data_IF_547120843187
#
_entry.id   IF_547120843187
#
_cell.length_a   1.000
_cell.length_b   1.000
_cell.length_c   1.000
_cell.angle_alpha   90.00
_cell.angle_beta   90.00
_cell.angle_gamma   90.00
#
_symmetry.space_group_name_H-M   'P 1'
#
loop_
_entity.id
_entity.type
_entity.pdbx_description
1 polymer ?
#
# COMPACT_ATOMS: atom_id res chain seq x y z
N UNK A 1 12.81 6.35 21.29
CA UNK A 1 12.78 5.48 19.64
C UNK A 1 11.16 5.98 19.56
N UNK A 2 11.24 7.08 19.02
CA UNK A 2 9.28 7.65 18.75
C UNK A 2 9.35 7.68 17.16
N UNK A 3 8.42 6.92 16.63
CA UNK A 3 7.99 6.90 15.33
C UNK A 3 7.42 5.57 14.72
N UNK A 4 6.50 5.81 13.53
CA UNK A 4 5.98 4.60 13.17
C UNK A 4 6.97 3.81 12.32
N UNK A 5 7.60 2.48 12.69
CA UNK A 5 7.95 1.41 12.25
C UNK A 5 7.90 1.26 10.82
N UNK A 6 6.30 1.70 10.16
CA UNK A 6 6.11 1.04 8.73
C UNK A 6 5.39 2.35 8.37
N UNK A 7 5.52 3.07 7.48
CA UNK A 7 4.59 4.10 6.94
C UNK A 7 4.11 3.35 5.78
N UNK A 8 2.72 3.33 5.04
CA UNK A 8 1.89 3.36 4.16
C UNK A 8 0.98 4.19 3.79
N UNK A 9 1.77 4.51 2.52
CA UNK A 9 0.33 5.98 1.60
C UNK A 9 0.27 4.99 0.45
N UNK A 10 -1.60 5.02 0.14
CA UNK A 10 -2.35 4.79 -0.24
C UNK A 10 -2.35 5.40 -1.57
N UNK A 11 -2.68 5.27 -2.60
CA UNK A 11 -2.69 6.34 -4.08
C UNK A 11 -3.31 5.72 -5.07
N UNK A 12 -4.16 5.20 -4.76
CA UNK A 12 -5.33 4.53 -5.66
C UNK A 12 -5.17 3.32 -6.86
N UNK A 13 -4.94 4.45 -8.12
CA UNK A 13 -4.97 3.59 -9.39
C UNK A 13 -3.36 3.48 -9.12
N UNK A 14 -2.55 4.05 -8.70
CA UNK A 14 -0.92 4.42 -8.17
C UNK A 14 -0.50 3.20 -7.72
N UNK A 15 -1.30 2.54 -6.72
CA UNK A 15 -1.38 1.22 -5.84
C UNK A 15 -0.63 2.39 -4.30
N UNK A 16 0.69 1.40 -3.72
CA UNK A 16 0.58 1.66 -2.33
C UNK A 16 2.45 1.93 -2.52
N UNK A 17 2.90 2.80 -1.77
CA UNK A 17 4.03 2.81 -1.35
C UNK A 17 4.50 2.93 0.01
N UNK A 18 5.25 1.67 0.60
CA UNK A 18 5.57 1.75 2.08
C UNK A 18 6.82 1.64 2.06
N UNK A 19 6.67 2.28 3.12
CA UNK A 19 8.45 2.99 3.55
C UNK A 19 9.00 2.35 5.10
N UNK A 20 10.04 1.49 5.30
CA UNK A 20 10.63 1.39 6.97
C UNK A 20 11.82 1.98 6.70
N UNK A 21 12.46 1.81 8.28
CA UNK A 21 13.70 2.28 8.46
C UNK A 21 15.33 1.56 7.58
N UNK A 22 14.91 0.66 6.97
CA UNK A 22 15.25 -0.31 5.40
C UNK A 22 15.45 -0.23 4.59
N UNK A 23 14.18 0.28 4.18
CA UNK A 23 13.23 0.04 2.73
C UNK A 23 12.47 1.11 1.96
N UNK A 24 12.66 0.83 0.65
CA UNK A 24 11.56 1.72 0.01
C UNK A 24 10.41 0.47 -0.96
N UNK A 25 8.97 0.28 -1.05
CA UNK A 25 8.74 -0.84 -1.54
C UNK A 25 7.67 0.42 -2.10
N UNK A 26 7.33 0.30 -4.19
CA UNK A 26 5.92 0.50 -4.01
C UNK A 26 5.60 -0.97 -4.92
N UNK A 27 4.10 -0.86 -4.78
CA UNK A 27 3.00 -2.11 -5.22
C UNK A 27 2.27 -1.46 -6.05
N UNK A 28 1.95 -1.96 -7.33
CA UNK A 28 1.08 -1.44 -8.10
C UNK A 28 0.42 -2.14 -9.16
N UNK A 29 -1.15 -2.01 -8.80
CA UNK A 29 -2.29 -3.12 -9.48
C UNK A 29 -2.31 -2.96 -11.08
N UNK A 30 -2.54 -4.27 -11.12
CA UNK A 30 -3.07 -3.69 -13.00
C UNK A 30 -4.25 -3.00 -12.90
N UNK A 31 -4.23 -2.42 -14.47
CA UNK A 31 -5.28 -1.40 -14.55
C UNK A 31 -7.01 -2.16 -14.36
N UNK A 32 -7.77 -1.54 -13.65
CA UNK A 32 -9.10 -2.09 -13.91
C UNK A 32 -10.09 -0.86 -14.12
N UNK A 33 -11.63 -1.12 -14.37
CA UNK A 33 -12.37 -0.42 -14.59
C UNK A 33 -13.12 -0.44 -13.03
N UNK A 34 -12.84 0.61 -12.65
CA UNK A 34 -13.90 1.09 -11.49
C UNK A 34 -14.78 0.94 -11.28
N UNK A 35 -15.92 0.02 -10.16
CA UNK A 35 -16.70 1.07 -10.02
C UNK A 35 -17.77 1.44 -8.64
N UNK A 36 -16.05 1.37 -7.85
CA UNK A 36 -16.89 2.18 -6.79
C UNK A 36 -15.26 2.53 -5.82
N UNK A 37 -15.10 3.25 -5.60
CA UNK A 37 -13.87 3.55 -4.44
C UNK A 37 -14.03 3.10 -2.62
N UNK A 38 -15.21 3.29 -2.43
CA UNK A 38 -15.61 3.13 -1.23
C UNK A 38 -15.55 1.58 -0.54
N UNK A 39 -14.22 1.87 0.50
CA UNK A 39 -14.18 0.86 1.31
C UNK A 39 -13.06 -0.33 0.49
N UNK A 40 -12.25 0.48 -0.40
CA UNK A 40 -10.92 0.16 -0.95
C UNK A 40 -9.68 0.21 -0.07
N UNK A 41 -9.90 1.18 0.79
CA UNK A 41 -8.99 1.84 1.97
C UNK A 41 -8.22 0.59 2.70
N UNK A 42 -10.02 0.16 3.37
CA UNK A 42 -10.16 -0.74 4.72
C UNK A 42 -9.83 -1.57 4.34
N UNK A 43 -10.34 -2.46 2.98
CA UNK A 43 -9.76 -3.78 2.40
C UNK A 43 -7.97 -3.54 2.09
N UNK A 44 -7.67 -2.89 1.99
CA UNK A 44 -6.51 -2.78 1.66
C UNK A 44 -5.55 -2.54 3.04
N UNK A 45 -6.08 -1.68 4.01
CA UNK A 45 -5.45 -2.50 5.32
C UNK A 45 -5.57 -3.73 6.06
N UNK A 46 -6.75 -4.23 5.64
CA UNK A 46 -7.64 -5.55 5.89
C UNK A 46 -6.00 -6.84 5.39
N UNK A 47 -5.95 -6.44 4.27
CA UNK A 47 -4.63 -7.31 3.78
C UNK A 47 -3.23 -6.90 4.04
N UNK A 48 -2.86 -5.71 4.92
CA UNK A 48 -1.93 -5.32 5.15
C UNK A 48 -1.76 -6.06 6.53
N UNK A 49 -2.88 -5.80 7.12
CA UNK A 49 -2.81 -6.41 8.21
C UNK A 49 -2.54 -7.88 9.05
N UNK A 50 -3.42 -8.59 7.86
CA UNK A 50 -3.22 -9.89 7.54
C UNK A 50 -2.01 -10.72 7.19
N UNK A 51 -1.71 -10.03 6.93
CA UNK A 51 0.40 -10.51 6.17
C UNK A 51 1.50 -9.90 7.24
N UNK A 52 1.15 -9.19 8.16
CA UNK A 52 2.11 -8.41 9.15
C UNK A 52 1.71 -9.60 10.45
N UNK A 53 0.25 -9.59 10.74
CA UNK A 53 0.47 -10.57 11.62
C UNK A 53 0.26 -11.95 11.48
N UNK A 54 0.72 -12.52 10.41
CA UNK A 54 1.64 -13.36 9.86
C UNK A 54 2.94 -13.24 9.75
N UNK A 55 3.58 -12.18 10.14
CA UNK A 55 4.97 -12.31 10.30
C UNK A 55 5.38 -11.91 8.62
N UNK A 56 4.76 -12.22 7.75
CA UNK A 56 4.92 -12.09 6.38
C UNK A 56 5.71 -11.37 5.84
N UNK A 57 6.92 -11.06 5.04
CA UNK A 57 7.42 -9.89 4.36
C UNK A 57 6.48 -8.95 4.01
N UNK A 58 6.91 -7.38 3.92
CA UNK A 58 6.42 -6.55 4.18
C UNK A 58 6.16 -6.06 2.16
N UNK A 59 6.70 -7.10 1.54
CA UNK A 59 6.59 -6.72 -0.06
C UNK A 59 5.23 -7.28 -0.08
N UNK A 60 4.92 -8.90 0.37
CA UNK A 60 3.78 -9.68 0.51
C UNK A 60 2.33 -8.99 1.21
N UNK A 61 3.02 -8.31 1.85
CA UNK A 61 1.66 -7.67 2.76
C UNK A 61 1.27 -6.52 2.31
N UNK A 62 2.05 -5.52 1.53
CA UNK A 62 1.72 -4.58 0.29
C UNK A 62 1.08 -5.45 -0.87
N UNK A 63 1.25 -6.43 -1.80
CA UNK A 63 0.48 -7.18 -2.55
C UNK A 63 -0.43 -7.56 -2.65
N UNK A 64 -0.73 -8.44 -1.41
CA UNK A 64 -1.92 -8.65 -0.30
C UNK A 64 -3.14 -6.99 -0.65
N UNK A 65 -2.38 -6.10 0.04
CA UNK A 65 -2.95 -5.12 0.31
C UNK A 65 -3.09 -4.27 -0.79
N UNK A 66 -2.71 -4.31 -2.06
CA UNK A 66 -3.01 -3.69 -3.35
C UNK A 66 -4.00 -4.68 -4.22
N UNK A 67 -4.18 -5.59 -4.28
CA UNK A 67 -4.67 -6.69 -4.65
C UNK A 67 -5.86 -7.14 -3.71
N UNK A 68 -6.35 -6.28 -2.27
CA UNK A 68 -7.76 -6.34 -1.63
C UNK A 68 -8.42 -5.03 -1.85
N UNK A 69 -7.60 -3.82 -1.95
CA UNK A 69 -7.95 -3.01 -2.47
C UNK A 69 -8.39 -2.73 -3.73
N UNK A 70 -7.70 -3.42 -4.64
CA UNK A 70 -8.39 -2.98 -5.99
C UNK A 70 -9.42 -4.43 -6.37
N UNK A 71 -10.00 -5.00 -5.62
CA UNK A 71 -10.46 -6.33 -5.84
C UNK A 71 -12.15 -5.04 -5.43
N UNK A 72 -11.90 -4.55 -4.56
CA UNK A 72 -13.05 -3.38 -3.91
C UNK A 72 -13.55 -2.90 -4.76
N UNK A 73 -12.58 -2.13 -4.99
CA UNK A 73 -12.72 -1.27 -6.69
C UNK A 73 -13.83 -1.57 -7.64
N UNK A 74 -13.89 -3.01 -8.22
CA UNK A 74 -14.69 -3.90 -8.97
C UNK A 74 -16.01 -4.45 -8.44
N UNK A 75 -16.41 -3.67 -6.60
CA UNK A 75 -17.61 -3.94 -6.71
C UNK A 75 -18.84 -2.57 -6.91
N UNK A 76 -20.25 -2.77 -6.61
CA UNK A 76 -20.88 -1.56 -6.44
C UNK A 76 -20.76 -0.93 -5.11
N UNK A 77 -20.86 0.28 -4.70
CA UNK A 77 -20.89 1.33 -3.46
C UNK A 77 -20.38 0.48 -2.35
N UNK A 78 -20.51 -0.35 -0.89
CA UNK A 78 -20.18 -1.06 -0.32
C UNK A 78 -20.63 -2.36 -0.02
N UNK A 79 -20.44 -2.73 -1.16
CA UNK A 79 -20.49 -4.30 -1.37
C UNK A 79 -19.18 -5.12 -1.03
N UNK A 80 -18.87 -5.73 -0.29
CA UNK A 80 -18.16 -7.04 0.27
C UNK A 80 -17.36 -7.30 -1.30
N UNK A 81 -15.89 -6.97 -0.75
CA UNK A 81 -15.02 -7.57 -1.47
C UNK A 81 -14.74 -8.94 -1.53
N UNK A 82 -14.73 -9.45 -2.97
CA UNK A 82 -15.01 -11.03 -3.47
C UNK A 82 -13.60 -11.14 -3.39
N UNK A 83 -13.39 -12.49 -3.12
CA UNK A 83 -12.40 -13.10 -2.64
C UNK A 83 -11.62 -13.97 -4.41
N UNK A 84 -12.23 -14.58 -5.08
CA UNK A 84 -11.93 -14.53 -6.39
C UNK A 84 -11.38 -13.22 -7.19
N UNK A 85 -11.94 -12.23 -6.92
CA UNK A 85 -11.33 -10.73 -7.48
C UNK A 85 -9.73 -10.73 -7.01
N UNK A 86 -9.70 -11.12 -5.53
CA UNK A 86 -8.27 -10.74 -5.06
C UNK A 86 -6.94 -11.78 -5.70
N UNK A 87 -8.05 -13.02 -5.69
CA UNK A 87 -6.62 -14.48 -5.95
C UNK A 87 -6.60 -14.25 -7.60
N UNK A 88 -7.65 -13.56 -8.44
CA UNK A 88 -6.92 -13.66 -9.60
C UNK A 88 -6.19 -11.90 -9.93
N UNK A 89 -6.57 -11.04 -8.84
CA UNK A 89 -5.51 -9.93 -8.89
C UNK A 89 -3.80 -10.05 -8.50
N UNK A 90 -4.19 -10.99 -7.20
CA UNK A 90 -2.61 -11.00 -6.12
C UNK A 90 -1.43 -11.23 -7.29
N UNK A 91 -1.43 -12.25 -8.23
CA UNK A 91 -0.34 -12.28 -8.50
C UNK A 91 0.01 -11.13 -9.63
N UNK A 92 -1.09 -10.16 -10.09
CA UNK A 92 -0.70 -9.26 -11.22
C UNK A 92 -0.27 -7.82 -10.54
N UNK A 93 -0.35 -7.64 -9.16
CA UNK A 93 0.25 -7.28 -8.52
C UNK A 93 2.01 -6.79 -8.77
N UNK A 94 2.33 -5.98 -9.48
CA UNK A 94 4.22 -5.66 -9.31
C UNK A 94 4.25 -4.37 -8.41
N UNK A 95 4.88 -5.36 -7.15
CA UNK A 95 6.17 -5.01 -5.89
C UNK A 95 7.26 -4.61 -6.45
N UNK A 96 7.91 -3.29 -6.19
CA UNK A 96 9.69 -3.27 -6.40
C UNK A 96 9.91 -2.85 -5.30
N UNK A 97 11.13 -2.75 -5.27
CA UNK A 97 12.40 -1.71 -4.43
C UNK A 97 12.69 -0.44 -5.10
N UNK A 98 12.37 0.38 -4.84
CA UNK A 98 12.43 2.43 -5.10
C UNK A 98 14.08 2.42 -4.39
N UNK A 99 14.86 2.99 -4.98
CA UNK A 99 16.02 3.93 -4.74
C UNK A 99 15.53 4.97 -4.13
N UNK A 100 15.73 5.43 -3.00
CA UNK A 100 16.19 6.74 -2.35
C UNK A 100 16.68 7.92 -3.23
N UNK A 101 16.65 7.82 -4.27
CA UNK A 101 17.41 9.14 -4.56
C UNK A 101 16.11 10.76 -4.82
N UNK A 102 17.50 11.30 -3.85
CA UNK A 102 16.99 12.61 -4.12
C UNK A 102 15.87 13.57 -3.84
N UNK A 103 15.32 13.42 -2.41
CA UNK A 103 14.14 13.78 -1.82
C UNK A 103 14.16 14.44 -0.32
N UNK A 104 15.52 14.23 -0.23
CA UNK A 104 16.06 14.73 1.50
C UNK A 104 16.40 15.90 1.13
N UNK A 105 16.32 16.85 -0.01
CA UNK A 105 16.87 18.31 0.43
C UNK A 105 15.66 19.13 0.34
N UNK A 106 14.54 19.12 0.56
CA UNK A 106 13.27 19.74 0.40
C UNK A 106 12.61 19.93 1.21
N UNK A 107 12.08 18.91 2.34
CA UNK A 107 11.31 18.76 3.36
C UNK A 107 12.13 18.96 4.77
N UNK A 108 13.42 18.82 5.14
CA UNK A 108 13.92 18.57 6.33
C UNK A 108 14.92 20.13 6.24
N UNK A 109 14.14 21.35 5.96
CA UNK A 109 15.86 22.66 6.61
C UNK A 109 15.16 22.49 7.92
N UNK A 110 15.59 22.18 8.81
CA UNK A 110 15.94 21.79 10.22
C UNK A 110 15.69 23.30 10.91
N UNK A 111 14.59 23.76 11.17
CA UNK A 111 14.34 25.19 12.00
C UNK A 111 14.58 24.30 14.02
N UNK A 112 16.18 24.21 13.48
CA UNK A 112 16.28 23.89 14.72
C UNK A 112 17.76 25.23 15.19
N UNK A 113 17.06 26.32 15.93
CA UNK A 113 17.49 27.55 16.08
C UNK A 113 17.55 27.07 17.59
N UNK A 114 18.63 27.01 18.60
CA UNK A 114 18.27 26.90 20.17
C UNK A 114 18.22 28.60 20.62
N UNK A 115 17.31 28.80 21.32
CA UNK A 115 17.33 29.31 22.15
C UNK A 115 17.21 28.83 24.03
#
# INVERSE_FOLDING_TARGET
DMGAEIVVISRGKDGIIAATKKELLKAVPPPVKVRSAVGAGDCAIAGLALKLANEEPLAEACRLAVAMGTAAVLTPGTELTRKADVEKLLPQVKVKKMKTGQLTKTFFTASDKPD
#
